data_IF_920369748568
#
_entry.id   IF_920369748568
#
_cell.length_a   1.000
_cell.length_b   1.000
_cell.length_c   1.000
_cell.angle_alpha   90.00
_cell.angle_beta   90.00
_cell.angle_gamma   90.00
#
_symmetry.space_group_name_H-M   'P 1'
#
loop_
_entity.id
_entity.type
_entity.pdbx_description
1 polymer ?
#
# COMPACT_ATOMS: atom_id res chain seq x y z
N UNK A 1 -30.77 16.36 -22.08
CA UNK A 1 -30.85 14.78 -21.40
C UNK A 1 -29.23 14.25 -21.44
N UNK A 2 -28.59 13.52 -20.48
CA UNK A 2 -27.30 13.36 -20.44
C UNK A 2 -27.58 12.03 -21.07
N UNK A 3 -26.72 11.94 -22.32
CA UNK A 3 -26.09 10.38 -22.81
C UNK A 3 -24.99 9.61 -21.78
N UNK A 4 -25.31 8.36 -21.75
CA UNK A 4 -24.22 7.26 -21.78
C UNK A 4 -24.03 6.60 -22.87
N UNK A 5 -22.59 6.52 -23.23
CA UNK A 5 -22.47 5.63 -24.37
C UNK A 5 -21.37 4.64 -23.25
N UNK A 6 -22.02 3.26 -24.18
CA UNK A 6 -21.27 2.31 -23.40
C UNK A 6 -20.53 1.48 -24.77
N UNK A 7 -19.29 1.02 -24.29
CA UNK A 7 -18.40 0.37 -25.50
C UNK A 7 -17.88 -1.34 -24.42
N UNK A 8 -18.52 -2.40 -25.17
CA UNK A 8 -17.74 -3.60 -25.04
C UNK A 8 -16.41 -3.70 -25.64
N UNK A 9 -14.68 -3.51 -25.53
CA UNK A 9 -14.30 -3.92 -25.92
C UNK A 9 -14.20 -5.14 -26.76
N UNK A 10 -14.49 -6.48 -25.77
CA UNK A 10 -15.10 -7.70 -25.76
C UNK A 10 -16.52 -8.45 -25.65
N UNK A 11 -17.40 -9.09 -26.56
CA UNK A 11 -18.82 -9.15 -26.22
C UNK A 11 -19.27 -10.17 -24.80
N UNK A 12 -18.15 -10.85 -24.45
CA UNK A 12 -18.23 -11.53 -23.37
C UNK A 12 -18.20 -11.36 -22.32
N UNK A 13 -17.68 -10.12 -21.72
CA UNK A 13 -16.97 -9.58 -20.34
C UNK A 13 -18.44 -9.21 -19.92
N UNK A 14 -19.46 -9.13 -20.01
CA UNK A 14 -20.64 -8.97 -19.06
C UNK A 14 -21.98 -9.58 -19.99
N UNK A 15 -22.98 -9.92 -19.03
CA UNK A 15 -23.65 -10.70 -19.59
C UNK A 15 -24.88 -9.65 -19.97
N UNK A 16 -25.36 -9.81 -21.22
CA UNK A 16 -26.41 -8.43 -22.04
C UNK A 16 -27.64 -7.84 -20.72
N UNK A 17 -28.11 -9.19 -20.62
CA UNK A 17 -29.38 -8.71 -19.31
C UNK A 17 -28.80 -7.46 -18.10
N UNK A 18 -27.77 -8.11 -17.89
CA UNK A 18 -26.97 -7.08 -16.37
C UNK A 18 -26.43 -5.73 -17.25
N UNK A 19 -25.66 -6.11 -18.29
CA UNK A 19 -25.68 -4.38 -19.19
C UNK A 19 -26.76 -3.64 -19.09
N UNK A 20 -28.15 -4.12 -19.45
CA UNK A 20 -28.97 -3.37 -19.90
C UNK A 20 -29.66 -2.50 -18.41
N UNK A 21 -29.54 -3.70 -17.02
CA UNK A 21 -30.03 -3.00 -15.67
C UNK A 21 -29.04 -1.68 -15.39
N UNK A 22 -27.72 -1.95 -15.53
CA UNK A 22 -26.98 -0.99 -15.49
C UNK A 22 -26.05 0.50 -16.22
N UNK A 23 -27.18 -0.21 -17.43
CA UNK A 23 -27.06 1.58 -18.26
C UNK A 23 -28.95 2.07 -17.68
N UNK A 24 -29.80 1.57 -17.17
CA UNK A 24 -31.01 2.10 -17.10
C UNK A 24 -30.16 3.02 -15.22
N UNK A 25 -29.68 2.34 -14.71
CA UNK A 25 -29.33 2.67 -13.56
C UNK A 25 -27.91 4.50 -13.44
N UNK A 26 -27.34 3.54 -13.93
CA UNK A 26 -26.40 4.86 -14.16
C UNK A 26 -27.08 6.23 -15.53
N UNK A 27 -27.68 5.82 -16.49
CA UNK A 27 -28.64 6.76 -16.92
C UNK A 27 -29.77 7.73 -15.86
N UNK A 28 -29.94 7.38 -15.07
CA UNK A 28 -31.35 7.75 -14.03
C UNK A 28 -29.88 8.77 -12.93
N UNK A 29 -28.85 7.90 -12.67
CA UNK A 29 -27.84 8.88 -11.90
C UNK A 29 -27.30 9.76 -12.57
N UNK A 30 -26.60 10.38 -13.60
CA UNK A 30 -26.58 10.96 -14.63
C UNK A 30 -27.76 12.35 -14.68
N UNK A 31 -28.75 11.72 -15.41
CA UNK A 31 -30.07 12.50 -15.53
C UNK A 31 -30.35 13.13 -14.09
N UNK A 32 -30.16 13.29 -12.91
CA UNK A 32 -30.13 13.63 -11.49
C UNK A 32 -29.51 14.45 -11.10
N UNK A 33 -28.06 14.50 -12.03
CA UNK A 33 -26.95 15.75 -11.64
C UNK A 33 -26.98 16.55 -12.48
N UNK A 34 -26.71 17.76 -11.82
CA UNK A 34 -27.05 19.01 -13.12
C UNK A 34 -25.70 18.87 -14.01
N UNK A 35 -24.51 18.78 -13.52
CA UNK A 35 -23.02 18.41 -14.17
C UNK A 35 -23.31 17.32 -15.00
N UNK A 36 -23.76 16.44 -15.30
CA UNK A 36 -24.01 15.27 -16.18
C UNK A 36 -25.37 15.36 -17.02
N UNK A 37 -26.15 16.46 -17.61
CA UNK A 37 -27.53 16.99 -17.57
C UNK A 37 -27.18 16.94 -18.90
N UNK A 38 -26.27 17.96 -19.22
CA UNK A 38 -25.85 18.07 -20.75
C UNK A 38 -24.96 17.39 -21.42
N UNK A 39 -23.78 16.50 -20.76
CA UNK A 39 -22.77 15.90 -20.92
C UNK A 39 -23.06 14.59 -21.74
N UNK A 40 -22.23 14.21 -22.11
CA UNK A 40 -21.66 12.39 -22.23
C UNK A 40 -20.86 11.67 -21.86
N UNK A 41 -21.05 10.83 -21.10
CA UNK A 41 -20.10 10.01 -20.67
C UNK A 41 -19.76 8.37 -21.17
N UNK A 42 -18.41 8.23 -21.54
CA UNK A 42 -18.59 7.65 -22.10
C UNK A 42 -17.78 6.48 -21.32
N UNK A 43 -18.27 5.02 -21.14
CA UNK A 43 -17.90 4.06 -20.20
C UNK A 43 -17.52 2.70 -21.18
N UNK A 44 -16.60 2.51 -20.87
CA UNK A 44 -15.61 1.18 -21.73
C UNK A 44 -15.27 0.17 -20.50
N UNK A 45 -15.61 -1.22 -21.37
CA UNK A 45 -15.64 -2.24 -20.55
C UNK A 45 -14.04 -2.75 -21.16
N UNK A 46 -13.37 -3.30 -20.54
CA UNK A 46 -11.88 -4.46 -21.17
C UNK A 46 -11.40 -5.54 -20.40
N UNK A 47 -10.63 -6.07 -21.01
CA UNK A 47 -9.41 -7.08 -19.83
C UNK A 47 -8.63 -6.41 -19.08
N UNK A 48 -7.98 -7.34 -18.47
CA UNK A 48 -6.87 -6.49 -17.47
C UNK A 48 -5.09 -6.27 -18.81
N UNK A 49 -5.33 -7.06 -19.62
CA UNK A 49 -4.03 -6.66 -20.51
C UNK A 49 -4.64 -5.13 -21.73
N UNK A 50 -5.86 -5.04 -21.62
CA UNK A 50 -5.90 -3.46 -22.50
C UNK A 50 -6.21 -2.32 -21.51
N UNK A 51 -6.69 -2.94 -20.11
CA UNK A 51 -6.41 -1.54 -19.38
C UNK A 51 -4.95 -1.64 -18.90
N UNK A 52 -4.27 -2.36 -18.62
CA UNK A 52 -2.51 -2.47 -18.61
C UNK A 52 -2.09 -1.46 -19.76
N UNK A 53 -2.17 -1.55 -21.08
CA UNK A 53 -1.64 -0.97 -22.34
C UNK A 53 -2.36 0.59 -21.52
N UNK A 54 -3.34 0.89 -21.50
CA UNK A 54 -3.62 2.19 -21.53
C UNK A 54 -3.01 2.84 -20.52
N UNK A 55 -2.68 1.89 -19.12
CA UNK A 55 -2.44 2.50 -18.10
C UNK A 55 -0.78 3.18 -18.38
N UNK A 56 -0.45 2.41 -19.38
CA UNK A 56 1.31 2.35 -19.21
C UNK A 56 0.97 3.79 -20.90
N UNK A 57 0.59 3.61 -21.21
CA UNK A 57 0.43 4.92 -22.57
C UNK A 57 0.32 6.20 -21.67
N UNK A 58 -0.78 5.97 -20.67
CA UNK A 58 -1.41 7.79 -20.34
C UNK A 58 -0.96 7.97 -19.25
N UNK A 59 -0.56 7.09 -18.02
CA UNK A 59 0.15 7.30 -16.51
C UNK A 59 1.39 6.65 -16.62
N UNK A 60 2.14 6.45 -17.59
CA UNK A 60 3.12 5.57 -17.77
C UNK A 60 3.64 4.43 -16.42
N UNK A 61 2.32 3.84 -16.32
CA UNK A 61 2.50 2.32 -15.61
C UNK A 61 2.10 1.33 -16.22
N UNK A 62 2.75 0.27 -16.09
CA UNK A 62 2.75 -0.75 -16.79
C UNK A 62 2.33 -1.85 -16.08
N UNK A 63 1.38 -1.86 -15.22
CA UNK A 63 0.72 -3.01 -14.72
C UNK A 63 -0.94 -3.06 -14.61
N UNK A 64 -1.96 -3.74 -14.88
CA UNK A 64 -3.39 -3.39 -14.86
C UNK A 64 -3.78 -2.54 -13.39
N UNK A 65 -4.81 -1.77 -13.74
CA UNK A 65 -5.82 -0.82 -12.41
C UNK A 65 -7.39 -1.54 -12.90
N UNK A 66 -8.05 -1.72 -12.25
CA UNK A 66 -9.48 -1.82 -11.98
C UNK A 66 -10.02 -0.67 -13.03
N UNK A 67 -10.19 0.56 -12.83
CA UNK A 67 -10.22 1.69 -13.60
C UNK A 67 -9.55 2.98 -13.50
N UNK A 68 -9.39 3.79 -14.79
CA UNK A 68 -9.23 4.80 -15.53
C UNK A 68 -10.11 5.50 -15.77
N UNK A 69 -10.06 6.93 -15.62
CA UNK A 69 -10.90 8.20 -15.81
C UNK A 69 -9.97 9.29 -15.93
N UNK A 70 -10.89 9.32 -17.59
CA UNK A 70 -10.09 10.75 -18.36
C UNK A 70 -11.26 11.56 -18.25
N UNK A 71 -10.68 12.79 -17.86
CA UNK A 71 -11.67 14.24 -17.85
C UNK A 71 -11.25 14.87 -19.32
N UNK A 72 -12.35 15.04 -20.13
CA UNK A 72 -12.39 15.98 -21.34
C UNK A 72 -13.18 16.97 -21.38
N UNK A 73 -11.84 18.19 -21.70
CA UNK A 73 -12.72 19.82 -21.60
C UNK A 73 -13.74 20.08 -22.80
N UNK A 74 -14.61 19.13 -23.00
CA UNK A 74 -15.59 19.28 -24.52
C UNK A 74 -16.80 20.07 -23.71
N UNK A 75 -17.54 20.58 -24.45
CA UNK A 75 -19.24 20.92 -24.08
C UNK A 75 -20.45 20.34 -24.05
N UNK A 76 -19.89 19.10 -24.96
CA UNK A 76 -20.89 17.90 -25.34
C UNK A 76 -20.25 16.77 -24.89
N UNK A 77 -19.42 16.27 -24.38
CA UNK A 77 -18.79 15.14 -23.79
C UNK A 77 -17.73 15.63 -22.41
N UNK A 78 -18.09 14.96 -21.33
CA UNK A 78 -17.37 15.16 -19.97
C UNK A 78 -16.28 14.19 -20.10
N UNK A 79 -16.43 13.17 -20.59
CA UNK A 79 -15.43 11.89 -20.49
C UNK A 79 -15.48 10.80 -20.28
N UNK A 80 -14.15 10.09 -20.35
CA UNK A 80 -14.45 8.71 -20.50
C UNK A 80 -13.72 8.03 -19.47
N UNK A 81 -14.67 6.69 -18.88
CA UNK A 81 -14.18 5.59 -17.37
C UNK A 81 -14.04 4.26 -18.44
N UNK A 82 -12.76 3.60 -18.43
CA UNK A 82 -12.56 2.64 -18.57
C UNK A 82 -12.17 1.77 -17.21
N UNK A 83 -12.74 0.67 -17.30
CA UNK A 83 -12.90 -0.42 -16.18
C UNK A 83 -12.56 -1.75 -16.61
N UNK A 84 -11.59 -3.00 -16.11
CA UNK A 84 -11.52 -3.87 -16.43
C UNK A 84 -12.05 -4.45 -15.51
N UNK A 85 -13.28 -5.67 -16.21
CA UNK A 85 -14.11 -6.52 -15.88
C UNK A 85 -13.52 -7.68 -15.39
N UNK A 86 -12.21 -8.08 -15.86
CA UNK A 86 -11.49 -9.54 -14.76
C UNK A 86 -11.35 -8.82 -13.74
N UNK A 87 -10.56 -7.78 -13.66
CA UNK A 87 -10.01 -7.32 -12.45
C UNK A 87 -11.13 -6.98 -11.45
N UNK A 88 -12.48 -6.08 -11.72
CA UNK A 88 -13.22 -6.29 -11.02
C UNK A 88 -14.16 -7.30 -10.66
N UNK A 89 -14.20 -8.55 -10.98
CA UNK A 89 -14.30 -9.65 -10.89
C UNK A 89 -14.16 -10.22 -9.85
N UNK A 90 -12.10 -10.96 -10.26
CA UNK A 90 -11.51 -10.70 -9.07
C UNK A 90 -11.54 -10.48 -7.73
N UNK A 91 -11.47 -8.74 -7.77
CA UNK A 91 -11.13 -8.32 -6.60
C UNK A 91 -13.05 -7.86 -5.69
N UNK A 92 -13.62 -8.43 -6.68
CA UNK A 92 -15.41 -8.22 -5.55
C UNK A 92 -15.58 -9.98 -5.22
N UNK A 93 -15.02 -10.80 -6.04
CA UNK A 93 -15.14 -12.52 -5.36
C UNK A 93 -13.79 -12.74 -4.15
N UNK A 94 -12.48 -11.75 -4.37
CA UNK A 94 -11.78 -11.84 -3.16
C UNK A 94 -11.98 -11.04 -1.71
N UNK A 95 -13.04 -9.89 -1.93
CA UNK A 95 -13.51 -9.34 -0.58
C UNK A 95 -14.70 -9.38 -0.43
N UNK A 96 -15.57 -10.71 -0.92
CA UNK A 96 -16.56 -11.32 -0.72
C UNK A 96 -18.02 -10.31 -0.70
N UNK A 97 -17.75 -9.53 -2.01
CA UNK A 97 -18.97 -8.46 -2.59
C UNK A 97 -19.67 -9.67 -3.61
N UNK A 98 -20.46 -8.63 -3.50
CA UNK A 98 -21.63 -8.64 -4.96
C UNK A 98 -20.86 -7.98 -6.01
N UNK A 99 -20.69 -8.93 -6.87
CA UNK A 99 -19.91 -8.16 -8.38
C UNK A 99 -20.55 -7.23 -8.80
N UNK A 100 -22.08 -7.25 -8.99
CA UNK A 100 -22.52 -6.39 -9.59
C UNK A 100 -22.55 -4.31 -9.02
N UNK A 101 -22.41 -4.86 -7.76
CA UNK A 101 -22.72 -3.12 -6.76
C UNK A 101 -21.30 -3.20 -6.81
N UNK A 102 -20.05 -4.24 -6.77
CA UNK A 102 -18.60 -3.54 -6.65
C UNK A 102 -18.15 -2.96 -8.40
N UNK A 103 -18.63 -3.18 -9.57
CA UNK A 103 -19.07 -2.96 -10.55
C UNK A 103 -19.44 -1.55 -11.39
N UNK A 104 -20.83 -1.61 -10.26
CA UNK A 104 -21.35 -0.16 -9.78
C UNK A 104 -20.50 1.17 -8.85
N UNK A 105 -20.07 0.60 -7.90
CA UNK A 105 -18.98 1.28 -7.22
C UNK A 105 -17.21 1.90 -8.15
N UNK A 106 -17.05 0.84 -8.66
CA UNK A 106 -15.87 1.62 -9.54
C UNK A 106 -16.44 2.40 -10.76
N UNK A 107 -17.78 2.45 -11.18
CA UNK A 107 -18.28 3.73 -12.12
C UNK A 107 -18.70 4.88 -11.53
N UNK A 108 -19.51 4.91 -10.50
CA UNK A 108 -19.31 5.77 -9.48
C UNK A 108 -17.60 6.34 -9.09
N UNK A 109 -17.06 5.74 -8.64
CA UNK A 109 -15.98 6.39 -8.42
C UNK A 109 -15.11 7.32 -9.64
N UNK A 110 -15.46 6.42 -11.04
CA UNK A 110 -14.58 6.91 -12.34
C UNK A 110 -15.69 8.49 -12.49
N UNK A 111 -17.00 8.50 -12.01
CA UNK A 111 -17.84 10.00 -11.74
C UNK A 111 -17.59 10.74 -11.27
N UNK A 112 -17.14 10.13 -10.24
CA UNK A 112 -16.66 11.25 -9.48
C UNK A 112 -15.41 11.70 -9.16
N UNK A 113 -14.55 11.31 -10.19
CA UNK A 113 -13.19 11.66 -10.64
C UNK A 113 -13.54 12.90 -11.84
N UNK A 114 -14.88 12.38 -12.65
CA UNK A 114 -15.27 13.46 -13.69
C UNK A 114 -15.64 14.66 -13.22
N UNK A 115 -16.21 14.71 -11.91
CA UNK A 115 -16.84 15.96 -11.48
C UNK A 115 -15.27 16.87 -10.65
N UNK A 116 -14.53 16.29 -10.56
CA UNK A 116 -12.84 16.93 -10.63
C UNK A 116 -12.61 17.07 -9.60
N UNK A 117 -13.49 16.15 -8.60
CA UNK A 117 -12.95 15.24 -7.29
C UNK A 117 -12.00 14.70 -7.07
N UNK A 118 -10.25 15.02 -6.80
CA UNK A 118 -9.36 14.06 -6.67
C UNK A 118 -8.87 14.22 -5.36
N UNK A 119 -8.39 13.46 -4.74
CA UNK A 119 -8.28 12.62 -3.48
C UNK A 119 -6.49 13.02 -3.28
N UNK A 120 -6.28 13.42 -4.42
CA UNK A 120 -4.63 14.37 -4.40
C UNK A 120 -5.06 15.81 -3.67
N UNK A 121 -6.03 16.24 -4.01
CA UNK A 121 -6.14 17.56 -4.19
C UNK A 121 -6.75 18.25 -1.89
N UNK A 122 -5.40 17.75 -1.28
CA UNK A 122 -4.88 18.65 0.10
C UNK A 122 -5.92 17.51 0.96
N UNK A 123 -5.77 17.57 1.97
CA UNK A 123 -6.24 16.80 3.75
C UNK A 123 -7.74 16.33 3.71
N UNK A 124 -8.59 17.37 2.62
CA UNK A 124 -9.94 17.11 2.85
C UNK A 124 -10.55 16.85 1.90
N UNK A 125 -9.74 16.61 0.75
CA UNK A 125 -10.04 15.96 -0.58
C UNK A 125 -10.63 14.33 -0.52
N UNK A 126 -10.30 13.73 -0.10
CA UNK A 126 -11.09 12.00 0.18
C UNK A 126 -11.95 11.78 1.11
N UNK A 127 -12.18 12.83 1.63
CA UNK A 127 -13.33 12.81 2.72
C UNK A 127 -15.01 13.29 1.96
N UNK A 128 -14.77 14.45 1.19
CA UNK A 128 -15.24 14.80 0.11
C UNK A 128 -15.92 14.30 -0.98
N UNK A 129 -14.65 13.26 -1.85
CA UNK A 129 -14.67 12.58 -2.47
C UNK A 129 -15.46 11.01 -2.09
N UNK A 130 -15.39 10.37 -1.49
CA UNK A 130 -16.17 9.05 -0.22
C UNK A 130 -17.29 9.60 -0.22
N UNK A 131 -17.40 11.08 0.45
CA UNK A 131 -18.82 11.55 0.74
C UNK A 131 -19.91 11.34 -0.60
N UNK A 132 -19.28 11.95 -1.63
CA UNK A 132 -20.01 11.79 -2.99
C UNK A 132 -20.06 10.70 -3.43
N UNK A 133 -19.01 9.59 -3.80
CA UNK A 133 -19.65 8.03 -3.93
C UNK A 133 -20.37 7.49 -3.33
N UNK A 134 -20.36 7.30 -1.78
CA UNK A 134 -21.15 7.07 -1.45
C UNK A 134 -22.80 7.23 -1.51
N UNK A 135 -22.86 8.80 -1.64
CA UNK A 135 -24.39 9.47 -1.85
C UNK A 135 -24.86 9.29 -3.56
N UNK A 136 -24.06 8.68 -4.19
CA UNK A 136 -24.03 8.10 -5.84
C UNK A 136 -24.37 6.73 -5.93
N UNK A 137 -23.60 5.74 -5.31
CA UNK A 137 -23.63 4.57 -5.05
C UNK A 137 -24.93 3.89 -4.47
N UNK A 138 -25.19 4.65 -3.65
CA UNK A 138 -26.48 4.17 -2.75
C UNK A 138 -28.12 4.65 -3.61
N UNK A 139 -27.99 5.75 -4.47
CA UNK A 139 -28.90 5.96 -5.46
C UNK A 139 -29.10 4.87 -6.71
N UNK A 140 -28.06 4.00 -6.97
CA UNK A 140 -27.45 2.84 -8.28
C UNK A 140 -27.43 1.69 -7.39
N UNK A 141 -27.03 1.47 -6.67
CA UNK A 141 -26.69 -0.03 -6.14
C UNK A 141 -28.02 -0.95 -5.85
N UNK A 142 -27.42 -2.22 -6.41
CA UNK A 142 -28.83 -3.22 -6.35
C UNK A 142 -28.91 -3.29 -4.62
N UNK A 143 -30.11 -3.91 -3.93
CA UNK A 143 -30.03 -4.24 -2.62
C UNK A 143 -29.52 -5.36 -2.20
N UNK A 144 -29.16 -6.32 -2.83
CA UNK A 144 -28.41 -7.67 -2.67
C UNK A 144 -27.00 -6.91 -2.53
N UNK A 145 -26.13 -7.36 -1.31
CA UNK A 145 -24.80 -7.09 -0.93
C UNK A 145 -23.99 -5.57 -1.18
N UNK A 146 -25.14 -4.29 -1.33
CA UNK A 146 -25.03 -3.24 -0.84
C UNK A 146 -24.38 -3.00 0.02
N UNK A 147 -24.77 -3.11 1.58
CA UNK A 147 -24.33 -2.77 2.77
C UNK A 147 -22.77 -3.42 2.88
N UNK A 148 -22.57 -4.83 2.37
CA UNK A 148 -20.90 -4.99 2.12
C UNK A 148 -20.23 -4.17 1.50
N UNK A 149 -20.86 -3.32 0.09
CA UNK A 149 -19.80 -2.91 -0.53
C UNK A 149 -19.96 -0.99 0.11
N UNK A 150 -21.24 -0.78 0.71
CA UNK A 150 -20.40 0.33 1.54
C UNK A 150 -19.72 0.07 2.18
N UNK A 151 -19.35 -0.75 3.59
CA UNK A 151 -18.56 -0.91 4.79
C UNK A 151 -17.19 -1.11 3.97
N UNK A 152 -17.07 -1.45 2.48
CA UNK A 152 -15.81 -1.90 1.36
C UNK A 152 -15.24 -0.65 1.37
N UNK A 153 -16.14 0.25 0.96
CA UNK A 153 -15.68 1.53 0.11
C UNK A 153 -15.30 2.70 1.80
N UNK A 154 -16.27 2.93 2.78
CA UNK A 154 -15.64 3.28 4.04
C UNK A 154 -14.06 2.97 4.38
N UNK A 155 -13.80 1.49 4.33
CA UNK A 155 -12.17 1.10 4.77
C UNK A 155 -11.56 1.57 3.41
N UNK A 156 -11.72 1.48 2.88
CA UNK A 156 -11.01 2.19 1.59
C UNK A 156 -10.65 3.22 1.86
N UNK A 157 -11.09 4.11 1.89
CA UNK A 157 -10.60 5.40 2.47
C UNK A 157 -9.88 6.32 3.28
N UNK A 158 -10.32 5.27 4.64
CA UNK A 158 -9.99 5.74 5.87
C UNK A 158 -8.23 5.34 6.11
N UNK A 159 -7.41 4.70 5.33
CA UNK A 159 -6.35 4.45 5.58
C UNK A 159 -5.14 4.22 4.25
N UNK A 160 -5.02 5.66 4.18
CA UNK A 160 -3.85 5.77 3.28
C UNK A 160 -2.90 4.91 3.83
N UNK A 161 -1.98 4.26 2.77
CA UNK A 161 -1.01 3.98 3.15
C UNK A 161 0.18 4.40 3.38
N UNK A 162 1.00 4.20 4.78
CA UNK A 162 1.75 4.31 5.46
C UNK A 162 3.55 4.19 5.25
N UNK A 163 3.94 5.62 5.47
CA UNK A 163 5.62 5.61 5.20
C UNK A 163 6.11 5.29 6.27
N UNK A 164 7.13 4.55 6.83
CA UNK A 164 8.12 4.30 7.44
C UNK A 164 9.37 4.54 7.15
N UNK A 165 9.87 5.24 7.65
CA UNK A 165 11.83 5.70 6.90
C UNK A 165 13.03 4.76 7.46
N UNK A 166 13.69 4.24 7.17
CA UNK A 166 14.74 3.51 7.58
C UNK A 166 15.95 4.45 7.54
N UNK A 167 16.75 4.58 8.68
CA UNK A 167 17.55 5.93 8.72
C UNK A 167 18.79 5.02 9.22
N UNK A 168 19.18 4.05 9.25
CA UNK A 168 20.32 3.43 9.43
C UNK A 168 21.58 3.79 8.77
N UNK A 169 20.78 3.55 6.66
CA UNK A 169 22.40 4.29 5.82
C UNK A 169 22.94 5.79 6.46
N UNK A 170 22.29 6.74 6.98
CA UNK A 170 22.69 7.68 7.62
C UNK A 170 24.07 7.23 8.70
N UNK A 171 23.47 6.40 9.54
CA UNK A 171 24.43 6.04 10.42
C UNK A 171 25.82 5.36 9.40
N UNK A 172 25.30 4.33 8.57
CA UNK A 172 26.39 4.04 7.67
C UNK A 172 27.50 4.65 7.35
N UNK A 173 26.96 5.93 6.76
CA UNK A 173 27.98 7.37 6.75
C UNK A 173 28.69 7.60 7.54
N UNK A 174 28.27 7.85 8.59
CA UNK A 174 28.64 8.78 10.04
C UNK A 174 30.33 7.28 10.43
N UNK A 175 29.35 6.07 10.36
CA UNK A 175 30.71 4.79 10.62
C UNK A 175 31.57 4.78 10.19
N UNK A 176 31.48 4.92 8.27
CA UNK A 176 32.19 5.04 7.08
C UNK A 176 33.32 5.89 7.61
N UNK A 177 32.90 6.56 8.17
CA UNK A 177 34.36 8.06 8.38
C UNK A 177 34.63 8.15 9.84
N UNK A 178 33.74 7.59 10.61
CA UNK A 178 34.50 7.35 12.02
C UNK A 178 34.27 8.55 12.74
N UNK A 179 33.12 9.82 11.98
CA UNK A 179 32.71 11.06 12.97
C UNK A 179 31.72 11.16 13.32
N UNK A 180 31.36 11.92 13.90
CA UNK A 180 30.12 11.97 14.86
C UNK A 180 28.48 12.71 13.63
N UNK A 181 29.08 12.56 12.78
CA UNK A 181 28.48 13.59 11.60
C UNK A 181 28.40 12.20 10.65
N UNK A 182 27.39 12.18 9.74
CA UNK A 182 25.80 12.10 9.84
C UNK A 182 25.29 11.72 11.10
N UNK A 183 24.53 12.36 12.17
CA UNK A 183 23.86 11.96 13.13
C UNK A 183 22.10 11.22 12.35
N UNK A 184 21.82 10.09 12.74
CA UNK A 184 20.54 9.58 12.19
C UNK A 184 19.45 10.21 13.31
N UNK A 185 19.52 10.51 14.35
CA UNK A 185 18.72 11.49 15.34
C UNK A 185 18.06 12.85 14.48
N UNK A 186 19.05 13.59 13.77
CA UNK A 186 18.75 14.55 13.21
C UNK A 186 17.70 13.97 11.81
N UNK A 187 18.62 12.71 11.32
CA UNK A 187 17.83 12.40 10.30
C UNK A 187 16.33 11.98 10.57
N UNK A 188 16.06 11.46 11.94
CA UNK A 188 14.78 11.46 12.01
C UNK A 188 14.10 12.19 12.08
N UNK A 189 14.27 13.03 12.57
CA UNK A 189 13.20 14.64 12.69
C UNK A 189 13.20 15.17 11.08
N UNK A 190 14.06 14.90 10.30
CA UNK A 190 13.78 15.39 9.05
C UNK A 190 13.20 14.09 8.36
N UNK A 191 13.16 13.44 8.70
CA UNK A 191 11.93 12.35 7.74
C UNK A 191 10.60 12.32 8.50
N UNK A 192 10.43 12.82 9.79
CA UNK A 192 8.92 13.41 10.24
C UNK A 192 8.57 14.55 9.56
N UNK A 193 9.30 15.97 9.53
CA UNK A 193 9.14 17.23 8.47
C UNK A 193 8.71 16.64 6.96
N UNK A 194 9.24 15.27 6.31
CA UNK A 194 9.35 15.48 5.29
C UNK A 194 7.70 14.75 5.61
N UNK A 195 7.47 13.96 6.41
CA UNK A 195 5.80 13.67 6.30
C UNK A 195 5.51 11.99 6.43
N UNK A 196 7.18 11.33 7.13
CA UNK A 196 6.97 9.97 7.41
C UNK A 196 5.85 9.87 8.66
N UNK A 197 5.32 8.25 8.40
CA UNK A 197 4.60 7.71 9.54
C UNK A 197 5.19 7.25 10.62
N UNK A 198 6.50 7.08 10.57
CA UNK A 198 7.49 6.18 11.40
C UNK A 198 8.64 6.28 11.23
N UNK A 199 10.07 5.74 11.57
CA UNK A 199 11.15 5.93 11.99
C UNK A 199 11.77 4.61 12.60
N UNK A 200 12.22 3.96 11.18
CA UNK A 200 13.06 2.66 11.50
C UNK A 200 14.07 2.90 11.11
N UNK A 201 14.99 1.93 12.64
CA UNK A 201 15.99 1.64 12.97
C UNK A 201 16.47 0.20 13.17
N UNK A 202 17.36 -0.16 12.87
CA UNK A 202 17.54 -1.95 12.95
C UNK A 202 19.17 -1.69 13.66
N UNK A 203 19.18 -2.11 15.31
CA UNK A 203 20.33 -2.79 15.84
C UNK A 203 20.89 -3.92 15.76
N UNK A 204 21.87 -4.08 15.33
CA UNK A 204 22.45 -5.02 14.42
C UNK A 204 23.21 -5.49 15.63
N UNK A 205 23.35 -7.27 15.64
CA UNK A 205 24.83 -7.70 16.67
C UNK A 205 25.53 -6.96 16.81
N UNK A 206 26.28 -6.79 15.62
CA UNK A 206 27.70 -6.06 15.37
C UNK A 206 27.82 -4.51 15.03
N UNK A 207 26.53 -4.14 15.50
CA UNK A 207 26.67 -2.11 15.65
C UNK A 207 27.13 -1.72 14.86
N UNK A 208 27.28 -1.99 13.58
CA UNK A 208 27.63 -1.73 12.20
C UNK A 208 27.63 -0.05 12.10
N UNK A 209 26.65 0.11 12.30
CA UNK A 209 25.87 1.54 12.04
C UNK A 209 24.98 2.31 12.91
N UNK A 210 23.81 1.81 13.38
CA UNK A 210 22.83 2.01 14.52
C UNK A 210 23.52 1.44 16.00
N UNK A 211 23.94 2.60 16.74
CA UNK A 211 23.94 2.09 17.90
C UNK A 211 22.94 2.59 19.33
N UNK A 212 23.04 2.20 20.55
CA UNK A 212 21.79 1.96 21.36
C UNK A 212 21.59 3.49 21.48
N UNK A 213 22.77 4.43 22.07
CA UNK A 213 22.54 5.96 21.91
C UNK A 213 21.35 6.55 20.91
N UNK A 214 21.41 6.07 19.69
CA UNK A 214 20.96 6.49 18.64
C UNK A 214 19.41 6.16 18.70
N UNK A 215 19.22 4.66 19.27
CA UNK A 215 17.80 4.32 19.46
C UNK A 215 17.39 5.09 21.02
N UNK A 216 17.75 4.96 21.90
CA UNK A 216 17.53 6.03 22.84
C UNK A 216 17.10 7.61 22.63
N UNK A 217 18.11 8.30 21.71
CA UNK A 217 17.38 9.37 21.11
C UNK A 217 16.79 9.73 20.19
N UNK A 218 16.00 8.79 19.37
CA UNK A 218 15.52 8.71 18.28
C UNK A 218 14.04 8.50 18.89
N UNK A 219 14.07 7.86 20.12
CA UNK A 219 12.84 7.18 20.74
C UNK A 219 12.20 8.66 21.43
N UNK A 220 13.23 9.07 21.91
CA UNK A 220 12.69 10.62 22.72
C UNK A 220 12.62 11.90 21.95
N UNK A 221 13.23 12.37 20.58
CA UNK A 221 12.75 13.09 19.93
C UNK A 221 11.88 13.03 19.01
N UNK A 222 11.01 11.42 18.32
CA UNK A 222 10.24 11.83 17.31
C UNK A 222 8.87 11.86 18.17
N UNK A 223 7.87 12.03 17.17
CA UNK A 223 6.65 12.26 17.56
C UNK A 223 5.74 10.85 17.38
N UNK A 224 6.13 10.82 15.72
CA UNK A 224 5.21 9.59 15.25
C UNK A 224 5.73 7.84 15.66
N UNK A 225 5.94 7.31 15.27
CA UNK A 225 6.47 5.77 15.39
C UNK A 225 7.96 5.15 15.92
N UNK A 226 8.80 4.86 16.39
CA UNK A 226 9.72 3.92 16.37
C UNK A 226 9.36 2.68 16.38
N UNK A 227 10.09 2.08 15.21
CA UNK A 227 10.15 0.46 15.16
C UNK A 227 11.72 0.17 14.88
N UNK A 228 11.69 -0.62 15.66
CA UNK A 228 13.03 -1.23 15.95
C UNK A 228 13.08 -2.39 15.20
N UNK A 229 13.82 -2.38 14.50
CA UNK A 229 14.55 -3.71 13.66
C UNK A 229 15.73 -4.31 14.82
N UNK A 230 15.66 -5.77 14.70
CA UNK A 230 16.43 -6.68 16.14
C UNK A 230 16.79 -7.94 15.61
N UNK A 231 17.59 -8.96 15.95
CA UNK A 231 17.79 -10.06 15.74
C UNK A 231 17.18 -10.89 17.23
N UNK A 232 16.88 -12.10 16.65
CA UNK A 232 16.44 -12.71 18.16
C UNK A 232 17.25 -13.40 19.20
N UNK A 233 17.66 -12.01 20.43
CA UNK A 233 18.53 -12.47 21.35
C UNK A 233 17.95 -12.09 22.57
N UNK A 234 18.15 -12.48 23.27
CA UNK A 234 17.85 -12.13 25.41
C UNK A 234 18.30 -10.44 25.43
N UNK A 235 19.69 -10.07 25.00
CA UNK A 235 20.14 -9.07 25.25
C UNK A 235 19.22 -7.69 24.09
N UNK A 236 18.67 -8.18 23.18
CA UNK A 236 17.92 -7.17 22.27
C UNK A 236 16.56 -7.23 23.02
N UNK A 237 15.78 -8.36 23.54
CA UNK A 237 14.65 -8.58 23.68
C UNK A 237 14.99 -7.40 25.23
N UNK A 238 15.39 -7.76 25.92
CA UNK A 238 16.05 -6.98 26.85
C UNK A 238 15.77 -4.99 26.78
N UNK A 239 16.48 -4.95 26.15
CA UNK A 239 16.62 -3.54 25.53
C UNK A 239 15.30 -2.84 25.02
N UNK A 240 14.79 -4.20 23.47
CA UNK A 240 13.11 -3.53 23.57
C UNK A 240 12.40 -2.96 24.66
N UNK A 241 12.53 -4.10 25.83
CA UNK A 241 11.54 -3.72 27.18
C UNK A 241 11.77 -2.77 27.89
N UNK A 242 13.54 -2.45 27.56
CA UNK A 242 13.49 -0.76 28.05
C UNK A 242 13.20 0.08 27.41
N UNK A 243 13.71 0.15 26.27
CA UNK A 243 12.80 1.06 25.10
C UNK A 243 11.38 1.25 24.76
N UNK A 244 10.80 0.69 24.53
CA UNK A 244 9.42 0.08 23.99
C UNK A 244 9.17 1.05 23.48
N UNK A 245 9.88 0.47 22.06
CA UNK A 245 9.47 0.96 20.70
C UNK A 245 7.73 0.75 20.63
N UNK A 246 6.91 1.77 19.56
CA UNK A 246 5.81 1.24 19.14
C UNK A 246 5.93 -0.23 18.92
N UNK A 247 6.57 -0.70 18.40
CA UNK A 247 7.01 -1.91 17.39
C UNK A 247 8.54 -2.62 17.61
N UNK A 248 8.25 -3.84 17.54
CA UNK A 248 9.78 -4.50 16.95
C UNK A 248 9.42 -5.11 16.16
N UNK A 249 10.04 -5.28 14.87
CA UNK A 249 10.16 -5.95 13.51
C UNK A 249 11.23 -7.10 13.93
N UNK A 250 11.13 -8.47 14.27
CA UNK A 250 12.39 -9.51 14.13
C UNK A 250 12.39 -9.44 12.79
N UNK A 251 13.88 -9.58 13.08
CA UNK A 251 14.51 -10.02 11.08
C UNK A 251 15.48 -10.93 11.56
N UNK A 252 16.01 -11.87 10.48
CA UNK A 252 17.24 -12.85 10.52
C UNK A 252 18.61 -11.67 10.61
N UNK A 253 20.01 -12.12 10.84
CA UNK A 253 21.00 -11.44 11.05
C UNK A 253 22.01 -12.66 10.58
N UNK A 254 22.94 -12.37 9.45
CA UNK A 254 24.35 -13.34 9.30
C UNK A 254 25.19 -13.18 8.81
N UNK A 255 26.04 -12.74 9.96
CA UNK A 255 27.30 -12.31 9.91
C UNK A 255 28.04 -11.78 8.92
N UNK A 256 27.77 -12.49 7.29
CA UNK A 256 28.41 -12.30 6.16
C UNK A 256 27.46 -11.48 5.09
N UNK A 257 26.30 -11.13 5.91
CA UNK A 257 25.32 -10.30 4.58
C UNK A 257 25.78 -8.77 4.86
N UNK A 258 25.45 -8.02 4.00
CA UNK A 258 25.60 -6.90 3.86
C UNK A 258 24.26 -5.85 4.44
N UNK A 259 23.03 -6.54 3.72
CA UNK A 259 21.90 -6.05 3.91
C UNK A 259 21.31 -7.57 4.70
N UNK A 260 19.90 -7.64 4.81
CA UNK A 260 19.18 -8.67 5.40
C UNK A 260 18.70 -9.19 4.20
N UNK A 261 19.12 -10.36 3.73
CA UNK A 261 19.01 -11.19 3.05
C UNK A 261 17.89 -12.34 3.35
N UNK A 262 16.91 -11.90 2.75
CA UNK A 262 15.10 -13.01 2.86
C UNK A 262 15.08 -12.49 3.88
N UNK A 263 13.60 -13.25 4.45
CA UNK A 263 12.87 -13.25 5.29
C UNK A 263 13.64 -14.31 6.79
N UNK A 264 13.02 -13.68 7.92
CA UNK A 264 12.52 -14.82 9.21
C UNK A 264 12.63 -16.46 8.87
N UNK A 265 13.35 -17.12 8.87
CA UNK A 265 12.61 -18.80 8.77
C UNK A 265 12.02 -19.08 10.54
N UNK A 266 10.70 -19.42 9.96
CA UNK A 266 10.27 -19.65 11.28
C UNK A 266 9.91 -21.63 11.40
N UNK A 267 10.04 -22.25 10.81
CA UNK A 267 10.14 -23.51 10.53
C UNK A 267 11.55 -23.94 11.68
N UNK A 268 11.01 -24.71 12.47
CA UNK A 268 12.12 -25.35 13.61
C UNK A 268 12.07 -24.60 14.78
N UNK A 269 12.00 -23.16 14.27
CA UNK A 269 11.99 -22.05 15.65
C UNK A 269 10.52 -21.92 16.44
N UNK A 270 9.19 -22.19 15.90
CA UNK A 270 8.56 -21.99 16.14
C UNK A 270 8.13 -21.49 17.96
N UNK A 271 8.43 -22.55 18.66
CA UNK A 271 8.94 -22.55 20.61
C UNK A 271 9.24 -21.21 20.45
N UNK A 272 10.34 -20.93 20.22
CA UNK A 272 11.48 -19.97 20.61
C UNK A 272 10.97 -18.99 20.29
N UNK A 273 10.18 -18.49 19.16
CA UNK A 273 9.99 -16.71 18.45
C UNK A 273 8.43 -17.15 19.22
N UNK A 274 8.04 -17.92 19.27
CA UNK A 274 6.53 -17.76 20.54
C UNK A 274 6.95 -17.02 22.05
N UNK A 275 7.64 -17.55 22.37
CA UNK A 275 8.41 -17.26 23.83
C UNK A 275 8.74 -15.42 23.79
N UNK A 276 9.71 -15.46 22.82
CA UNK A 276 9.96 -13.63 22.22
C UNK A 276 8.91 -13.12 22.06
N UNK A 277 7.92 -13.45 21.51
CA UNK A 277 6.45 -12.40 21.04
C UNK A 277 5.87 -12.48 22.50
N UNK A 278 5.87 -13.47 22.77
CA UNK A 278 4.67 -13.28 24.27
C UNK A 278 5.54 -12.16 24.98
N UNK A 279 6.70 -12.45 25.33
CA UNK A 279 7.57 -11.33 26.13
C UNK A 279 7.36 -10.21 25.77
N UNK A 280 7.29 -9.60 24.32
CA UNK A 280 7.50 -8.20 24.01
C UNK A 280 6.13 -8.02 23.59
N UNK A 281 5.01 -8.46 23.52
CA UNK A 281 3.70 -8.54 23.71
C UNK A 281 3.10 -7.89 25.26
N UNK A 282 3.93 -8.67 25.93
CA UNK A 282 3.14 -8.48 27.41
C UNK A 282 4.08 -7.30 28.14
N UNK A 283 4.72 -6.54 27.35
CA UNK A 283 5.62 -5.69 27.43
C UNK A 283 4.65 -4.48 26.68
N UNK A 284 3.71 -4.51 26.50
CA UNK A 284 3.16 -3.80 25.06
C UNK A 284 3.81 -3.23 24.06
N UNK A 285 4.91 -3.97 23.57
CA UNK A 285 5.27 -3.53 21.99
C UNK A 285 4.85 -4.98 21.60
N UNK A 286 3.96 -3.77 19.84
CA UNK A 286 3.72 -4.92 18.86
C UNK A 286 4.67 -5.72 18.57
N UNK A 287 4.47 -7.03 17.69
CA UNK A 287 5.36 -7.59 17.20
C UNK A 287 5.01 -7.82 15.71
N UNK A 288 6.28 -7.35 14.88
CA UNK A 288 6.23 -7.68 13.23
C UNK A 288 6.87 -9.10 12.98
N UNK A 289 6.87 -9.49 12.22
CA UNK A 289 7.91 -10.91 11.58
C UNK A 289 8.36 -10.39 10.27
N UNK A 290 9.65 -10.06 9.74
CA UNK A 290 10.08 -10.06 8.57
C UNK A 290 10.09 -11.13 7.76
N UNK A 291 9.11 -11.31 6.50
CA UNK A 291 8.89 -12.82 6.53
C UNK A 291 9.10 -12.73 4.92
N UNK A 292 9.46 -14.07 4.11
CA UNK A 292 9.43 -14.17 2.60
C UNK A 292 7.92 -14.11 2.21
N UNK A 293 7.02 -13.77 0.77
CA UNK A 293 5.99 -13.81 0.26
C UNK A 293 5.50 -15.30 0.57
N UNK A 294 5.56 -15.92 1.44
CA UNK A 294 5.01 -17.45 1.08
C UNK A 294 3.63 -17.15 2.53
N UNK A 295 2.74 -18.28 1.95
CA UNK A 295 1.15 -18.16 2.63
C UNK A 295 1.97 -19.13 4.32
N UNK A 296 2.38 -20.24 3.89
CA UNK A 296 2.61 -20.52 5.38
C UNK A 296 3.65 -20.05 5.92
N UNK A 297 4.30 -18.76 5.83
CA UNK A 297 4.95 -18.26 6.79
C UNK A 297 4.07 -17.29 7.31
N UNK A 298 2.67 -16.34 6.84
CA UNK A 298 2.12 -15.77 7.11
C UNK A 298 0.61 -16.72 8.58
N UNK A 299 0.34 -17.96 7.96
CA UNK A 299 0.16 -18.98 8.45
C UNK A 299 1.10 -19.18 10.27
N UNK A 300 1.97 -19.48 10.03
CA UNK A 300 2.78 -19.69 11.01
C UNK A 300 3.04 -18.37 12.17
N UNK A 301 3.06 -16.73 11.19
CA UNK A 301 2.95 -15.91 12.08
C UNK A 301 2.22 -15.45 12.41
N UNK A 302 0.94 -16.12 12.48
CA UNK A 302 -0.43 -15.87 13.04
C UNK A 302 -0.19 -16.84 14.23
N UNK A 303 0.11 -17.77 14.28
CA UNK A 303 0.36 -19.14 15.48
C UNK A 303 1.21 -19.11 16.44
N UNK A 304 2.59 -17.74 16.33
CA UNK A 304 3.50 -17.36 17.11
C UNK A 304 2.73 -16.25 18.21
N UNK A 305 1.66 -15.65 17.44
CA UNK A 305 0.75 -14.69 17.75
C UNK A 305 1.56 -13.21 17.71
N UNK A 306 2.06 -13.05 16.43
CA UNK A 306 2.64 -11.67 15.98
C UNK A 306 1.51 -11.13 15.64
N UNK A 307 0.86 -9.63 15.56
CA UNK A 307 0.43 -8.85 14.83
C UNK A 307 0.24 -8.41 13.49
N UNK A 308 1.67 -8.20 13.49
CA UNK A 308 1.96 -7.70 11.62
C UNK A 308 2.66 -8.57 11.41
N UNK A 309 3.10 -8.45 9.81
CA UNK A 309 3.88 -9.04 9.60
C UNK A 309 4.28 -8.29 8.33
N UNK A 310 5.83 -8.02 7.93
CA UNK A 310 6.48 -7.17 7.03
C UNK A 310 6.90 -8.13 5.64
N UNK A 311 6.23 -8.62 4.82
CA UNK A 311 6.70 -9.37 3.76
C UNK A 311 8.07 -8.44 3.03
N UNK A 312 8.80 -9.39 3.02
CA UNK A 312 9.78 -9.20 1.86
C UNK A 312 9.84 -9.00 0.77
N UNK A 313 10.26 -7.82 -0.05
CA UNK A 313 10.01 -7.28 -1.10
C UNK A 313 11.26 -7.00 -2.20
N UNK A 314 12.16 -8.14 -2.03
CA UNK A 314 13.52 -7.78 -1.74
C UNK A 314 13.80 -8.47 -3.38
N UNK A 315 13.22 -9.58 -3.58
CA UNK A 315 12.84 -10.86 -4.38
C UNK A 315 12.88 -10.07 -5.70
N UNK A 316 11.52 -9.52 -5.84
CA UNK A 316 10.35 -8.77 -6.74
C UNK A 316 11.48 -7.28 -7.22
N UNK A 317 12.54 -6.51 -5.95
CA UNK A 317 12.90 -5.68 -6.43
C UNK A 317 14.06 -6.07 -7.25
N UNK A 318 15.12 -6.84 -7.06
CA UNK A 318 15.68 -7.36 -7.93
C UNK A 318 15.43 -8.69 -9.30
N UNK A 319 14.24 -8.44 -9.43
CA UNK A 319 13.97 -9.24 -10.72
C UNK A 319 14.44 -8.38 -12.14
N UNK A 320 15.52 -8.84 -12.71
CA UNK A 320 15.94 -8.49 -14.12
C UNK A 320 14.66 -8.55 -14.85
N UNK A 321 13.86 -9.47 -14.98
CA UNK A 321 12.86 -9.20 -16.21
C UNK A 321 11.56 -8.49 -16.08
N UNK A 322 10.94 -8.25 -16.65
CA UNK A 322 9.14 -7.68 -16.43
C UNK A 322 8.55 -9.09 -15.89
N UNK A 323 8.97 -10.54 -16.23
CA UNK A 323 8.41 -11.94 -15.90
C UNK A 323 8.33 -12.31 -14.60
N UNK A 324 9.80 -12.33 -14.63
CA UNK A 324 9.90 -12.44 -13.06
C UNK A 324 9.18 -11.35 -12.12
N UNK A 325 9.14 -10.01 -12.50
CA UNK A 325 8.95 -9.14 -11.54
C UNK A 325 7.00 -9.33 -11.55
N UNK A 326 6.46 -9.65 -12.25
CA UNK A 326 5.08 -9.98 -12.30
C UNK A 326 5.06 -11.28 -11.51
N UNK A 327 5.76 -12.29 -11.60
CA UNK A 327 5.50 -13.67 -10.66
C UNK A 327 6.29 -13.20 -9.43
N UNK A 328 6.72 -12.28 -9.08
CA UNK A 328 7.30 -11.98 -7.51
C UNK A 328 6.17 -11.01 -7.23
N UNK A 329 5.47 -9.91 -8.16
CA UNK A 329 4.66 -9.21 -7.46
C UNK A 329 3.01 -10.30 -6.82
N UNK A 330 2.75 -11.29 -8.02
CA UNK A 330 1.85 -11.75 -7.42
C UNK A 330 2.33 -12.85 -6.22
N UNK A 331 3.27 -13.15 -5.70
CA UNK A 331 3.36 -13.85 -4.81
C UNK A 331 3.54 -12.93 -3.48
N UNK A 332 3.62 -11.79 -3.59
CA UNK A 332 4.01 -10.86 -2.76
C UNK A 332 2.07 -10.47 -2.31
N UNK A 333 1.24 -10.34 -3.36
CA UNK A 333 -0.15 -10.35 -3.30
C UNK A 333 -0.98 -11.19 -2.51
N UNK A 334 -0.45 -12.51 -3.09
CA UNK A 334 -1.07 -13.59 -2.74
C UNK A 334 -0.57 -13.66 -0.75
N UNK A 335 0.09 -13.62 -0.48
CA UNK A 335 0.96 -13.41 1.02
C UNK A 335 0.13 -12.44 1.79
N UNK A 336 0.16 -11.00 1.27
CA UNK A 336 -0.72 -10.06 1.84
C UNK A 336 -2.02 -10.30 2.12
N UNK A 337 -2.52 -10.96 0.97
CA UNK A 337 -3.72 -11.45 1.24
C UNK A 337 -4.51 -12.76 2.28
N UNK A 338 -3.62 -13.31 2.16
CA UNK A 338 -3.53 -14.61 3.64
C UNK A 338 -3.29 -13.87 4.71
N UNK A 339 -2.41 -12.93 4.85
CA UNK A 339 -1.91 -12.26 6.50
C UNK A 339 -3.29 -11.74 6.89
N UNK A 340 -3.70 -10.64 5.53
CA UNK A 340 -4.79 -9.96 5.92
C UNK A 340 -6.19 -10.70 6.45
N UNK A 341 -6.48 -12.16 5.83
CA UNK A 341 -7.60 -13.07 6.23
C UNK A 341 -7.71 -13.53 7.66
N UNK A 342 -5.83 -14.06 8.12
CA UNK A 342 -5.74 -13.97 9.12
C UNK A 342 -5.52 -13.55 10.15
N UNK A 343 -5.97 -12.21 9.99
CA UNK A 343 -5.91 -10.93 10.94
C UNK A 343 -4.97 -10.24 11.37
N UNK A 344 -4.06 -10.41 10.24
CA UNK A 344 -2.52 -9.64 10.76
C UNK A 344 -2.80 -8.50 10.17
N UNK A 345 -1.38 -7.38 10.55
CA UNK A 345 -1.34 -6.27 9.73
C UNK A 345 0.04 -6.53 8.95
N UNK A 346 -0.37 -5.78 7.65
CA UNK A 346 0.20 -5.92 7.07
C UNK A 346 1.12 -4.88 6.28
N UNK A 347 2.70 -4.96 6.48
CA UNK A 347 3.42 -3.87 6.22
C UNK A 347 4.26 -5.04 5.06
N UNK A 348 5.03 -4.00 4.11
CA UNK A 348 6.00 -4.37 3.01
C UNK A 348 7.24 -3.72 3.10
N UNK A 349 8.52 -4.44 3.06
CA UNK A 349 9.98 -3.98 2.71
C UNK A 349 10.76 -3.97 2.24
N UNK A 350 11.97 -3.93 1.90
CA UNK A 350 13.28 -4.23 1.14
C UNK A 350 12.96 -3.93 0.02
N UNK A 351 14.43 -3.62 -0.85
CA UNK A 351 14.75 -3.45 -2.12
C UNK A 351 13.51 -2.07 -2.63
N UNK A 352 12.76 -1.54 -1.80
CA UNK A 352 11.52 -0.64 -2.48
C UNK A 352 12.55 0.73 -3.11
N UNK A 353 12.11 1.07 -3.83
CA UNK A 353 12.53 2.45 -4.33
C UNK A 353 11.44 3.13 -5.46
N UNK A 354 12.56 4.55 -5.95
CA UNK A 354 10.71 5.25 -6.39
C UNK A 354 10.64 4.75 -7.91
N UNK A 355 11.30 3.66 -8.47
CA UNK A 355 10.80 2.91 -9.77
C UNK A 355 10.12 1.59 -9.59
N UNK A 356 9.78 1.34 -8.70
CA UNK A 356 9.29 -0.32 -8.57
C UNK A 356 8.04 -0.49 -7.45
N UNK A 357 8.13 0.89 -6.67
CA UNK A 357 7.41 0.99 -5.75
C UNK A 357 5.64 1.15 -6.18
N UNK A 358 5.07 1.74 -7.23
CA UNK A 358 3.71 1.41 -7.20
C UNK A 358 3.03 0.38 -7.50
N UNK A 359 3.60 -0.53 -8.25
CA UNK A 359 2.74 -2.15 -7.56
C UNK A 359 2.55 -2.88 -6.66
N UNK A 360 3.96 -2.42 -5.65
CA UNK A 360 3.58 -2.69 -4.59
C UNK A 360 2.37 -2.13 -3.78
N UNK A 361 2.70 -0.35 -3.86
CA UNK A 361 1.64 0.68 -2.79
C UNK A 361 0.32 0.57 -3.51
N UNK A 362 -0.05 -0.65 -4.71
CA UNK A 362 -1.55 -0.67 -4.93
C UNK A 362 -1.85 -1.74 -4.20
N UNK A 363 -1.18 -2.62 -3.90
CA UNK A 363 -2.00 -3.60 -3.06
C UNK A 363 -2.85 -3.25 -1.75
N UNK A 364 -3.97 -3.57 -1.68
CA UNK A 364 -4.38 -2.26 -0.63
C UNK A 364 -4.66 -3.40 0.99
N UNK A 365 -3.91 -4.41 0.31
CA UNK A 365 -3.98 -5.26 2.20
C UNK A 365 -2.79 -4.60 3.08
N UNK A 366 -1.42 -4.10 1.98
CA UNK A 366 -0.23 -3.30 2.67
C UNK A 366 -0.47 -2.22 3.40
N UNK A 367 -0.34 -2.20 4.46
CA UNK A 367 -0.87 -0.65 5.44
C UNK A 367 0.39 0.12 5.39
N UNK A 368 1.67 -0.32 5.35
CA UNK A 368 3.00 0.55 5.72
C UNK A 368 3.59 -0.23 4.85
N UNK A 369 4.40 0.81 4.55
CA UNK A 369 6.31 0.37 3.84
C UNK A 369 7.06 0.94 4.54
N UNK A 370 8.25 -0.07 4.49
CA UNK A 370 9.50 0.44 5.44
C UNK A 370 10.53 0.44 4.37
N UNK A 371 11.26 1.71 4.13
CA UNK A 371 11.89 2.29 3.27
C UNK A 371 12.84 2.93 3.64
N UNK A 372 14.44 2.16 3.16
CA UNK A 372 15.62 3.02 3.69
C UNK A 372 16.41 3.72 2.71
N UNK A 373 17.31 2.86 2.21
CA UNK A 373 18.60 2.63 0.93
C UNK A 373 17.96 3.91 -0.20
N UNK A 374 16.66 3.47 -0.87
CA UNK A 374 16.54 4.75 -1.73
C UNK A 374 15.91 5.90 -1.08
N UNK A 375 15.30 6.39 -0.25
CA UNK A 375 15.07 7.65 0.18
C UNK A 375 16.92 8.02 0.49
N UNK A 376 17.00 7.58 1.31
CA UNK A 376 18.48 8.17 1.56
C UNK A 376 19.59 8.42 0.77
N UNK A 377 19.85 7.47 -0.48
CA UNK A 377 20.35 8.13 -1.99
C UNK A 377 19.40 9.25 -2.75
N UNK A 378 18.46 9.22 -2.59
CA UNK A 378 17.43 10.21 -3.00
C UNK A 378 18.14 11.36 -2.28
N UNK A 379 18.14 11.44 -1.03
CA UNK A 379 18.67 12.96 -0.67
C UNK A 379 19.51 13.49 -0.64
N UNK A 380 20.93 12.53 -1.02
CA UNK A 380 22.31 13.07 -1.50
C UNK A 380 22.46 14.23 -2.69
N UNK A 381 21.07 13.82 -2.90
CA UNK A 381 20.58 14.78 -4.39
C UNK A 381 19.34 16.35 -4.11
N UNK A 382 18.16 16.03 -3.54
CA UNK A 382 17.14 17.01 -3.11
C UNK A 382 17.18 17.17 -1.35
N UNK A 383 17.72 16.46 -0.94
CA UNK A 383 17.75 16.71 1.32
C UNK A 383 16.67 15.62 1.19
N UNK A 384 16.77 15.09 2.55
CA UNK A 384 15.75 14.18 3.14
C UNK A 384 14.57 14.66 3.49
N UNK A 385 14.39 15.83 3.45
CA UNK A 385 13.00 15.67 3.54
C UNK A 385 12.17 15.82 2.42
N UNK A 386 12.59 16.59 1.20
CA UNK A 386 12.05 16.66 -0.06
C UNK A 386 12.05 14.67 -0.75
N UNK A 387 13.21 14.07 -0.38
CA UNK A 387 13.04 12.76 -1.09
C UNK A 387 11.89 12.14 -0.16
N UNK A 388 11.90 12.48 1.14
CA UNK A 388 10.49 11.57 1.62
C UNK A 388 9.34 11.74 1.22
N UNK A 389 9.15 13.15 0.97
CA UNK A 389 7.59 13.56 0.38
C UNK A 389 7.35 13.26 -0.94
N UNK A 390 8.58 13.34 -1.72
CA UNK A 390 8.15 12.49 -3.14
C UNK A 390 8.31 10.92 -2.77
N UNK A 391 8.69 10.18 -1.87
CA UNK A 391 8.52 8.73 -2.03
C UNK A 391 7.17 8.35 -1.25
N UNK A 392 6.06 9.30 0.03
CA UNK A 392 4.76 9.26 0.24
C UNK A 392 4.14 9.58 -1.07
N UNK A 393 4.28 10.92 -2.21
CA UNK A 393 3.82 10.78 -2.47
C UNK A 393 3.09 9.82 -3.74
N UNK A 394 4.61 9.19 -4.30
CA UNK A 394 4.31 8.28 -5.00
C UNK A 394 3.23 7.01 -4.30
N UNK A 395 3.42 6.44 -3.13
CA UNK A 395 2.72 5.67 -2.60
C UNK A 395 1.36 5.90 -2.58
N UNK A 396 1.04 6.96 -2.36
CA UNK A 396 -0.49 7.50 -2.36
C UNK A 396 -1.11 8.15 -3.43
N UNK A 397 -0.61 7.91 -4.52
CA UNK A 397 -0.39 8.21 -5.91
C UNK A 397 -1.16 6.36 -7.15
N UNK A 398 -0.46 5.45 -6.25
CA UNK A 398 -0.69 4.20 -6.82
C UNK A 398 -1.46 3.95 -6.09
N UNK A 399 -2.46 4.16 -5.00
CA UNK A 399 -3.34 4.24 -4.05
C UNK A 399 -4.68 4.69 -4.42
N UNK A 400 -4.35 5.47 -4.89
CA UNK A 400 -5.31 6.84 -5.20
C UNK A 400 -5.74 7.10 -6.93
N UNK A 401 -4.74 6.31 -7.43
CA UNK A 401 -4.89 6.41 -8.99
C UNK A 401 -4.94 6.94 -9.93
#
# INVERSE_FOLDING_TARGET
>A
LANLEVTLLQEELIEPSFLNKLRIRIKKLLSSHVAFKTRTVSLVFCDDATIRELNAKYLGRNWPTNVLSFLIEDKSFLGEIIISVSRAREESEFYGLNFENYLLALIVHGLVHLLGHDHEKGWYAPWLMLKTELKFFEKVAFRQGKEAVIKFLRRREYMPAKLAVNVDHVATVREARKAPYPDPVAAAVMVELGGADGVVVHLRLDRRHIKERDVRLIKEVIKTKLILEMAISEEFVDFAKEIKPYQVTLVPERPEEVTTEGGLELRGRVKEIKKVVKELNAAGIKVSLFLNPEEKAMELARKVGAQIVEIHTGIYAEAETEEERVKELEKVELAARVAKDLGLIVHAGHGLSYENIGPIAAIPEIEEFSIGHSIISRAIFVGLKDAVREMKELILRARGG
#
